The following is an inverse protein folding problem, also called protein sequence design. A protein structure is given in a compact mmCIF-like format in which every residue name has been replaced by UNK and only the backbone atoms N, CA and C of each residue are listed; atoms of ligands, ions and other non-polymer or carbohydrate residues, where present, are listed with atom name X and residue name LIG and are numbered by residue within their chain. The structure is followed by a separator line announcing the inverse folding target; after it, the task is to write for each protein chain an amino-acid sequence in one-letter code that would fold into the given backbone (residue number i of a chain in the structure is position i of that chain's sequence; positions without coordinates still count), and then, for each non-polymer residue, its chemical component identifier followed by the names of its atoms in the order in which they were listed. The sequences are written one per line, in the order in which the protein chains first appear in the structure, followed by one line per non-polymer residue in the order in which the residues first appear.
data_IF_452834647315
#
_entry.id   IF_452834647315
#
_cell.length_a   1.000
_cell.length_b   1.000
_cell.length_c   1.000
_cell.angle_alpha   90.00
_cell.angle_beta   90.00
_cell.angle_gamma   90.00
#
_symmetry.space_group_name_H-M   'P 1'
#
loop_
_entity.id
_entity.type
_entity.pdbx_description
1 polymer ?
#
# COMPACT_ATOMS: atom_id res chain seq x y z
N UNK A 1 -13.03 -46.03 -4.33
CA UNK A 1 -11.35 -45.01 -4.13
C UNK A 1 -11.65 -43.79 -4.46
N UNK A 2 -12.17 -42.81 -2.92
CA UNK A 2 -12.30 -41.89 -2.90
C UNK A 2 -11.26 -41.02 -1.90
N UNK A 3 -10.54 -42.36 -1.79
CA UNK A 3 -9.37 -42.05 -0.19
C UNK A 3 -8.10 -42.25 -0.30
N UNK A 4 -7.58 -41.50 -1.87
CA UNK A 4 -6.10 -41.14 -2.23
C UNK A 4 -5.76 -39.94 -1.93
N UNK A 5 -6.11 -38.62 -1.78
CA UNK A 5 -6.09 -37.54 -1.82
C UNK A 5 -6.78 -36.78 -0.46
N UNK A 6 -5.95 -37.05 0.76
CA UNK A 6 -6.67 -36.63 2.12
C UNK A 6 -7.72 -35.41 2.00
N UNK A 7 -8.40 -35.33 2.80
CA UNK A 7 -9.31 -33.53 2.89
C UNK A 7 -8.34 -32.68 3.42
N UNK A 8 -7.16 -32.33 2.42
CA UNK A 8 -6.73 -31.38 3.05
C UNK A 8 -7.30 -30.34 3.54
N UNK A 9 -7.29 -29.10 4.33
CA UNK A 9 -7.82 -28.17 4.66
C UNK A 9 -7.06 -26.77 3.92
N UNK A 10 -7.81 -25.36 3.10
CA UNK A 10 -7.35 -24.61 2.47
C UNK A 10 -6.27 -23.81 3.56
N UNK A 11 -5.86 -23.95 4.27
CA UNK A 11 -4.49 -23.61 4.46
C UNK A 11 -3.62 -24.31 4.28
N UNK A 12 -3.38 -25.67 4.01
CA UNK A 12 -2.49 -26.55 4.02
C UNK A 12 -2.56 -26.14 2.21
N UNK A 13 -3.62 -26.23 1.29
CA UNK A 13 -3.44 -25.83 -0.37
C UNK A 13 -2.62 -24.68 -0.55
N UNK A 14 -3.10 -24.13 0.94
CA UNK A 14 -2.38 -22.33 0.60
C UNK A 14 -0.67 -22.63 0.72
N UNK A 15 -0.35 -22.98 2.16
CA UNK A 15 1.01 -23.78 2.02
C UNK A 15 1.81 -24.43 0.94
N UNK A 16 1.20 -25.10 0.70
CA UNK A 16 1.87 -25.89 -0.61
C UNK A 16 1.76 -24.97 -1.74
N UNK A 17 0.61 -24.45 -2.13
CA UNK A 17 0.86 -22.95 -3.46
C UNK A 17 2.41 -22.74 -3.28
N UNK A 18 2.81 -21.75 -1.94
CA UNK A 18 3.64 -20.72 -1.67
C UNK A 18 4.56 -21.35 -1.43
N UNK A 19 4.68 -22.57 -0.97
CA UNK A 19 6.12 -23.39 -0.93
C UNK A 19 6.56 -23.78 -2.39
N UNK A 20 5.78 -24.25 -3.36
CA UNK A 20 5.47 -24.37 -4.83
C UNK A 20 5.92 -23.25 -5.66
N UNK A 21 5.59 -22.55 -5.54
CA UNK A 21 5.56 -21.04 -6.19
C UNK A 21 6.16 -19.59 -5.26
N UNK A 22 6.49 -19.54 -4.21
CA UNK A 22 7.24 -18.74 -4.34
C UNK A 22 8.61 -18.73 -4.33
N UNK A 23 9.17 -18.78 -5.44
CA UNK A 23 10.79 -18.91 -5.31
C UNK A 23 11.62 -18.00 -4.47
N UNK A 24 12.56 -18.06 -3.97
CA UNK A 24 13.39 -17.25 -2.44
C UNK A 24 13.89 -15.95 -4.36
N UNK A 25 13.97 -16.16 -5.38
CA UNK A 25 14.29 -14.75 -6.30
C UNK A 25 12.43 -14.09 -6.12
N UNK A 26 11.59 -14.14 -6.07
CA UNK A 26 10.72 -13.68 -6.21
C UNK A 26 10.41 -13.02 -4.66
N UNK A 27 11.00 -12.90 -3.59
CA UNK A 27 10.70 -12.89 -2.03
C UNK A 27 11.98 -11.90 -2.26
N UNK A 28 13.09 -12.02 -2.61
CA UNK A 28 13.95 -10.87 -2.73
C UNK A 28 13.62 -9.97 -3.64
N UNK A 29 13.09 -10.08 -4.67
CA UNK A 29 12.70 -8.97 -5.74
C UNK A 29 11.16 -8.02 -5.35
N UNK A 30 11.02 -9.22 -4.30
CA UNK A 30 9.71 -8.05 -3.36
C UNK A 30 9.78 -7.15 -2.52
N UNK A 31 10.84 -7.93 -1.99
CA UNK A 31 11.62 -7.07 -0.96
C UNK A 31 12.32 -5.84 -1.38
N UNK A 32 13.14 -6.28 -1.96
CA UNK A 32 13.72 -4.65 -2.72
C UNK A 32 12.71 -3.73 -3.43
N UNK A 33 11.74 -4.48 -4.15
CA UNK A 33 10.76 -3.21 -4.70
C UNK A 33 10.01 -2.60 -3.47
N UNK A 34 9.83 -3.71 -2.31
CA UNK A 34 9.06 -2.17 -1.34
C UNK A 34 9.85 -1.68 -0.32
N UNK A 35 11.66 -1.91 -0.33
CA UNK A 35 12.69 -1.75 -0.15
C UNK A 35 13.09 0.01 -0.40
N UNK A 36 12.99 0.16 -2.41
CA UNK A 36 13.12 1.30 -3.28
C UNK A 36 11.80 1.74 -3.33
N UNK A 37 10.71 1.22 -2.98
CA UNK A 37 9.61 2.01 -2.96
C UNK A 37 9.73 3.49 -1.77
N UNK A 38 9.73 4.41 -2.65
CA UNK A 38 9.77 5.84 -1.17
C UNK A 38 8.36 6.59 -1.96
N UNK A 39 7.53 6.88 -1.23
CA UNK A 39 5.80 7.85 -1.70
C UNK A 39 6.45 9.02 -2.74
N UNK A 40 5.79 8.96 -3.26
CA UNK A 40 6.17 10.51 -3.92
C UNK A 40 4.75 10.54 -4.51
N UNK A 41 3.94 12.05 -3.75
CA UNK A 41 3.15 12.19 -4.11
C UNK A 41 2.35 12.67 -5.28
N UNK A 42 3.64 13.30 -6.00
CA UNK A 42 3.50 14.08 -7.57
C UNK A 42 3.24 12.79 -8.70
N UNK A 43 4.09 11.56 -8.29
CA UNK A 43 3.56 10.81 -9.24
C UNK A 43 2.58 9.28 -8.57
N UNK A 44 1.98 9.78 -7.61
CA UNK A 44 1.28 7.89 -7.26
C UNK A 44 -0.14 8.85 -6.36
N UNK A 45 -1.30 9.00 -6.50
CA UNK A 45 -1.94 8.62 -5.67
C UNK A 45 -1.95 7.87 -4.76
N UNK A 46 -1.96 8.71 -3.31
CA UNK A 46 -1.64 7.82 -1.87
C UNK A 46 -2.44 6.86 -1.58
N UNK A 47 -4.11 6.35 -1.94
CA UNK A 47 -4.79 5.60 -1.87
C UNK A 47 -4.16 4.56 -2.12
N UNK A 48 -3.81 4.53 -3.73
CA UNK A 48 -3.72 3.33 -4.70
C UNK A 48 -1.98 3.19 -4.36
N UNK A 49 -1.50 3.91 -3.97
CA UNK A 49 -0.28 3.64 -3.36
C UNK A 49 0.53 2.58 -2.00
N UNK A 50 -0.44 2.90 -1.02
CA UNK A 50 -0.80 2.79 0.16
C UNK A 50 -1.49 1.11 0.26
N UNK A 51 -2.33 1.27 -0.83
CA UNK A 51 -3.29 -0.51 -0.82
C UNK A 51 -1.93 -1.56 -1.39
N UNK A 52 -0.82 -1.02 -2.67
CA UNK A 52 -0.15 -1.52 -3.08
C UNK A 52 0.81 -2.21 -1.98
N UNK A 53 1.30 -1.54 -1.06
CA UNK A 53 2.58 -1.31 -0.18
C UNK A 53 2.08 -2.24 0.28
N UNK A 54 0.30 -2.48 0.98
CA UNK A 54 -0.10 -2.99 2.07
C UNK A 54 -0.08 -4.42 1.39
N UNK A 55 -0.59 -4.88 0.20
CA UNK A 55 -0.51 -6.19 -0.40
C UNK A 55 0.78 -6.76 -0.81
N UNK A 56 1.66 -5.98 -1.31
CA UNK A 56 3.01 -6.58 -1.10
C UNK A 56 3.66 -6.99 0.33
N UNK A 57 3.31 -6.10 1.11
CA UNK A 57 3.82 -6.70 2.80
C UNK A 57 2.91 -8.03 2.99
N UNK A 58 1.27 -8.20 2.97
CA UNK A 58 0.92 -8.63 3.33
C UNK A 58 1.28 -9.90 2.40
N UNK A 59 1.68 -9.95 1.06
CA UNK A 59 2.39 -11.43 0.52
C UNK A 59 3.77 -11.96 1.01
N UNK A 60 4.71 -11.04 1.94
CA UNK A 60 5.47 -11.30 2.36
C UNK A 60 5.81 -11.89 3.54
N UNK A 61 4.77 -10.92 4.06
CA UNK A 61 4.51 -11.37 5.95
C UNK A 61 2.97 -11.50 6.30
N UNK A 62 2.77 -12.75 6.09
CA UNK A 62 1.14 -12.86 6.03
C UNK A 62 0.70 -12.95 7.78
N UNK A 63 1.29 -12.90 8.44
CA UNK A 63 1.53 -13.28 10.40
C UNK A 63 1.73 -11.90 10.63
N UNK A 64 1.79 -10.76 10.09
CA UNK A 64 2.36 -9.35 10.59
C UNK A 64 1.15 -9.02 11.04
N UNK A 65 0.96 -8.27 11.80
CA UNK A 65 -0.18 -7.26 12.35
C UNK A 65 -0.72 -6.61 11.05
N UNK A 66 -2.13 -5.86 10.99
CA UNK A 66 -1.88 -4.58 9.99
C UNK A 66 -1.56 -3.17 10.70
N UNK A 67 -1.68 -3.04 12.20
CA UNK A 67 -0.65 -1.43 12.61
C UNK A 67 0.63 -1.69 12.31
N UNK A 68 1.35 -2.97 11.98
CA UNK A 68 2.70 -3.11 12.10
C UNK A 68 3.18 -2.65 10.58
N UNK A 69 1.97 -3.52 9.62
CA UNK A 69 2.32 -2.88 7.79
C UNK A 69 2.02 -1.33 8.19
N UNK A 70 0.90 -0.91 8.69
CA UNK A 70 1.00 0.38 8.90
C UNK A 70 1.89 0.94 8.78
N UNK A 71 2.90 1.08 9.58
CA UNK A 71 4.19 1.65 10.26
C UNK A 71 5.07 1.29 9.72
N UNK A 72 5.05 -0.21 8.94
CA UNK A 72 6.32 -0.13 7.88
C UNK A 72 6.09 1.31 7.27
N UNK A 73 4.83 1.21 5.96
CA UNK A 73 4.45 1.78 4.66
C UNK A 73 4.80 3.38 5.24
N UNK A 74 4.55 3.57 6.38
CA UNK A 74 4.84 5.03 7.13
C UNK A 74 6.17 5.32 6.99
N UNK A 75 7.00 4.66 7.30
CA UNK A 75 8.15 5.03 6.86
C UNK A 75 8.70 4.81 5.88
N UNK A 76 7.84 4.63 4.81
CA UNK A 76 8.48 4.82 3.35
C UNK A 76 7.89 6.01 3.15
N UNK A 77 7.24 7.30 3.51
CA UNK A 77 6.53 8.25 3.54
C UNK A 77 7.78 9.34 3.44
N UNK A 78 8.73 9.53 5.09
CA UNK A 78 10.18 9.76 5.27
C UNK A 78 9.78 11.46 5.70
N UNK A 79 10.23 11.73 6.81
CA UNK A 79 10.44 13.23 6.81
C UNK A 79 9.53 13.91 7.56
N UNK A 80 8.70 15.11 6.99
CA UNK A 80 7.61 15.44 7.62
C UNK A 80 6.45 15.09 7.67
N UNK A 81 6.22 13.53 6.62
CA UNK A 81 5.01 13.57 6.51
C UNK A 81 4.96 12.42 7.21
N UNK A 82 5.93 11.99 7.82
CA UNK A 82 5.89 10.58 8.47
C UNK A 82 5.78 11.08 9.85
N UNK A 83 5.98 12.13 10.32
CA UNK A 83 6.13 13.26 11.69
C UNK A 83 4.99 13.36 11.45
N UNK A 84 3.91 14.12 10.64
CA UNK A 84 2.57 14.59 10.80
C UNK A 84 1.78 13.72 10.98
N UNK A 85 2.20 12.29 10.46
CA UNK A 85 0.83 11.40 10.74
C UNK A 85 1.09 10.66 11.91
N UNK A 86 2.33 10.29 12.54
CA UNK A 86 2.53 9.93 13.69
C UNK A 86 1.80 11.06 14.97
N UNK A 87 1.69 12.37 14.56
CA UNK A 87 0.90 13.41 15.54
C UNK A 87 -0.39 13.36 15.37
N UNK A 88 -1.00 12.67 14.10
CA UNK A 88 -2.08 12.65 14.21
C UNK A 88 -2.98 11.66 15.13
N UNK A 89 -1.95 9.83 14.36
CA UNK A 89 -2.50 9.13 14.54
C UNK A 89 -2.33 8.24 16.00
N UNK A 90 -2.99 8.89 17.27
CA UNK A 90 -2.66 8.56 18.72
C UNK A 90 -3.40 6.69 18.50
N UNK A 91 -2.04 6.07 18.81
CA UNK A 91 -2.33 4.29 19.33
C UNK A 91 -3.82 4.28 20.31
N UNK A 92 -4.35 2.98 19.68
CA UNK A 92 -4.20 2.10 18.97
C UNK A 92 -5.21 2.89 17.63
N UNK A 93 -4.73 2.77 16.20
CA UNK A 93 -4.92 3.58 14.78
C UNK A 93 -5.14 2.91 14.33
N UNK A 94 -6.25 2.82 13.35
CA UNK A 94 -7.00 1.40 12.06
C UNK A 94 -6.15 1.78 11.00
N UNK A 95 -6.21 0.65 9.90
CA UNK A 95 -5.86 1.59 8.78
C UNK A 95 -6.09 2.24 7.92
N UNK A 96 -7.97 2.72 8.11
CA UNK A 96 -8.90 3.88 7.76
C UNK A 96 -7.88 5.39 8.59
N UNK A 97 -7.93 5.20 10.18
CA UNK A 97 -6.96 6.13 10.41
C UNK A 97 -6.05 6.64 9.59
N UNK A 98 -5.22 5.58 9.76
CA UNK A 98 -3.72 6.35 9.14
C UNK A 98 -4.18 6.91 7.51
N UNK A 99 -5.19 6.33 6.83
CA UNK A 99 -5.26 6.60 5.40
C UNK A 99 -5.72 8.25 5.21
N UNK A 100 -6.81 8.47 6.46
CA UNK A 100 -7.71 9.55 6.84
C UNK A 100 -6.81 10.69 6.63
N UNK A 101 -5.88 10.25 7.84
CA UNK A 101 -4.75 11.39 8.53
C UNK A 101 -3.42 11.69 7.51
N UNK A 102 -3.50 10.79 6.69
CA UNK A 102 -2.55 10.69 5.39
C UNK A 102 -2.69 11.94 4.25
N UNK A 103 -4.38 11.95 3.76
CA UNK A 103 -5.31 12.00 2.89
C UNK A 103 -4.97 14.15 3.45
N UNK A 104 -5.97 14.17 4.98
CA UNK A 104 -6.13 15.38 5.67
C UNK A 104 -4.44 16.33 5.44
N UNK A 105 -3.52 15.54 5.76
CA UNK A 105 -2.06 16.04 6.16
C UNK A 105 -1.39 16.74 4.33
N UNK A 106 -2.11 15.99 3.37
CA UNK A 106 -1.28 16.01 1.82
C UNK A 106 -2.43 17.10 1.75
N UNK A 107 -3.82 16.96 2.07
CA UNK A 107 -4.54 18.31 1.82
C UNK A 107 -4.42 19.70 2.31
N UNK A 108 -4.26 19.59 3.47
CA UNK A 108 -4.20 21.43 4.40
C UNK A 108 -2.74 21.54 4.41
N UNK A 109 -1.96 20.63 4.67
CA UNK A 109 -0.58 21.49 4.60
C UNK A 109 0.44 21.38 3.63
N UNK A 110 0.19 21.00 2.27
CA UNK A 110 0.65 21.04 0.92
C UNK A 110 1.52 20.73 1.02
N UNK A 111 2.30 20.06 2.01
CA UNK A 111 3.93 19.07 1.38
C UNK A 111 3.65 18.39 0.41
N UNK A 112 2.77 18.55 -0.47
CA UNK A 112 2.44 17.70 -1.40
C UNK A 112 1.77 18.54 -2.89
N UNK A 113 1.98 20.05 -2.26
CA UNK A 113 0.59 21.06 -3.80
C UNK A 113 1.24 20.38 -5.01
N UNK A 114 2.18 19.66 -5.57
CA UNK A 114 2.25 19.54 -7.08
C UNK A 114 1.05 18.52 -7.54
N UNK A 115 0.81 17.35 -6.49
CA UNK A 115 -0.31 16.44 -6.62
C UNK A 115 -1.56 17.09 -6.97
N UNK A 116 -1.84 17.95 -6.07
CA UNK A 116 -3.30 18.48 -5.92
C UNK A 116 -3.65 18.69 -7.32
N UNK A 117 -2.65 19.88 -7.43
CA UNK A 117 -2.79 20.99 -8.85
C UNK A 117 -2.66 19.95 -9.94
N UNK A 118 -1.98 18.56 -9.78
CA UNK A 118 -2.26 18.10 -11.43
C UNK A 118 -3.76 17.20 -11.29
N UNK A 119 -4.16 16.72 -10.53
CA UNK A 119 -5.58 15.82 -10.15
C UNK A 119 -6.57 17.17 -10.57
N UNK A 120 -6.61 18.02 -9.82
CA UNK A 120 -7.25 19.33 -10.12
C UNK A 120 -7.44 19.87 -11.62
N UNK A 121 -6.27 19.84 -11.83
CA UNK A 121 -5.90 20.41 -13.43
C UNK A 121 -6.86 18.92 -14.39
N UNK A 122 -6.40 17.61 -14.22
CA UNK A 122 -6.77 16.60 -15.23
C UNK A 122 -8.43 16.79 -14.68
N UNK A 123 -8.82 16.87 -13.80
CA UNK A 123 -10.60 16.86 -13.68
C UNK A 123 -11.20 17.81 -14.08
N UNK A 124 -10.66 19.17 -14.23
CA UNK A 124 -10.82 20.15 -15.05
C UNK A 124 -10.78 20.06 -16.64
N UNK A 125 -10.45 18.90 -16.91
CA UNK A 125 -10.29 18.90 -19.21
C UNK A 125 -12.33 18.56 -18.92
N UNK A 126 -13.10 18.85 -19.69
CA UNK A 126 -14.21 18.60 -20.14
C UNK A 126 -13.69 17.76 -21.45
N UNK A 127 -14.22 16.23 -21.92
CA UNK A 127 -14.07 15.72 -22.68
C UNK A 127 -14.27 16.44 -24.17
N UNK A 128 -13.84 17.37 -24.75
CA UNK A 128 -13.97 17.91 -26.13
C UNK A 128 -13.54 17.14 -26.84
N UNK A 129 -14.61 16.32 -27.17
CA UNK A 129 -14.94 14.73 -28.40
C UNK A 129 -14.59 16.29 -29.53
N UNK A 130 -13.08 15.21 -30.46
CA UNK A 130 -13.49 15.79 -31.67
C UNK A 130 -14.28 14.96 -32.83
N UNK A 131 -15.23 16.06 -33.31
CA UNK A 131 -15.59 15.38 -34.50
C UNK A 131 -15.39 16.50 -35.07
N UNK A 132 -14.68 16.00 -36.25
CA UNK A 132 -14.68 16.80 -37.61
C UNK A 132 -13.50 15.53 -38.71
#
# INVERSE_FOLDING_TARGET
MRQEHGRHDWSWLKSEIITKWTNNSWRLQMENTFESASFNSEKYELLTWFHKQKDRLSALHPDMSDSMINMKILRKCGGELEHAIKCRCVKPCSTEDYIDAMEDIITRTGICKTWIRNIMESKMIPNISRED
#
